data_IF_376221035179
#
_entry.id   IF_376221035179
#
_cell.length_a   1.000
_cell.length_b   1.000
_cell.length_c   1.000
_cell.angle_alpha   90.00
_cell.angle_beta   90.00
_cell.angle_gamma   90.00
#
_symmetry.space_group_name_H-M   'P 1'
#
loop_
_entity.id
_entity.type
_entity.pdbx_description
1 polymer ?
#
# COMPACT_ATOMS: atom_id res chain seq x y z
N UNK A 1 13.32 -21.06 0.26
CA UNK A 1 13.03 -20.10 -0.97
C UNK A 1 12.47 -18.80 -0.66
N UNK A 2 12.69 -18.01 -1.65
CA UNK A 2 12.77 -16.28 -1.06
C UNK A 2 11.66 -15.90 -1.08
N UNK A 3 11.14 -15.46 -0.30
CA UNK A 3 9.84 -14.32 0.28
C UNK A 3 10.45 -13.06 0.37
N UNK A 4 11.58 -12.85 0.03
CA UNK A 4 12.21 -11.79 0.30
C UNK A 4 11.81 -10.48 -0.55
N UNK A 5 10.13 -10.69 -1.02
CA UNK A 5 9.71 -9.70 -1.34
C UNK A 5 8.14 -9.54 -1.29
N UNK A 6 7.27 -8.41 -1.20
CA UNK A 6 6.15 -8.55 -1.24
C UNK A 6 5.23 -9.21 -2.77
N UNK A 7 4.41 -10.03 -1.99
CA UNK A 7 3.89 -10.96 -3.17
C UNK A 7 3.24 -9.82 -4.23
N UNK A 8 2.47 -8.59 -4.02
CA UNK A 8 2.38 -7.60 -4.71
C UNK A 8 3.34 -6.82 -4.82
N UNK A 9 4.56 -6.53 -5.27
CA UNK A 9 5.69 -6.15 -5.62
C UNK A 9 5.26 -5.45 -7.03
N UNK A 10 5.58 -6.35 -8.10
CA UNK A 10 5.60 -6.13 -9.17
C UNK A 10 4.06 -5.65 -9.60
N UNK A 11 3.15 -5.60 -9.04
CA UNK A 11 1.50 -4.61 -9.40
C UNK A 11 1.26 -3.55 -8.23
N UNK A 12 1.58 -3.73 -7.43
CA UNK A 12 1.85 -1.86 -6.76
C UNK A 12 1.84 -0.70 -7.08
N UNK A 13 0.81 0.68 -7.14
CA UNK A 13 1.50 1.83 -7.62
C UNK A 13 2.44 2.43 -6.77
N UNK A 14 2.98 2.10 -5.74
CA UNK A 14 4.00 2.21 -5.07
C UNK A 14 5.27 2.07 -5.52
N UNK A 15 5.43 0.76 -6.27
CA UNK A 15 6.71 0.17 -6.69
C UNK A 15 6.44 1.05 -7.96
N UNK A 16 5.29 0.62 -8.89
CA UNK A 16 5.79 1.03 -10.61
C UNK A 16 4.96 2.47 -11.10
N UNK A 17 4.52 2.84 -10.57
CA UNK A 17 4.21 4.47 -10.60
C UNK A 17 5.04 5.88 -10.02
N UNK A 18 6.01 6.15 -10.97
CA UNK A 18 6.73 7.35 -10.90
C UNK A 18 6.19 8.70 -10.06
N UNK A 19 6.23 9.15 -8.94
CA UNK A 19 5.50 10.29 -8.03
C UNK A 19 3.83 9.43 -7.69
N UNK A 20 3.75 8.53 -7.17
CA UNK A 20 2.95 8.25 -6.61
C UNK A 20 2.26 8.66 -4.73
N UNK A 21 3.98 8.32 -4.56
CA UNK A 21 3.91 9.29 -3.34
C UNK A 21 5.49 10.04 -3.16
N UNK A 22 5.48 11.59 -3.18
CA UNK A 22 5.46 12.80 -3.48
C UNK A 22 6.89 12.78 -3.27
N UNK A 23 7.99 13.19 -1.87
CA UNK A 23 9.33 13.03 -2.28
C UNK A 23 10.12 11.13 -2.61
N UNK A 24 11.04 11.74 -3.35
CA UNK A 24 11.31 10.19 -3.89
C UNK A 24 12.03 9.29 -2.60
N UNK A 25 12.00 10.15 -1.24
CA UNK A 25 12.99 9.32 -0.17
C UNK A 25 11.79 8.82 0.44
N UNK A 26 11.13 9.42 0.92
CA UNK A 26 9.35 8.44 1.50
C UNK A 26 9.61 7.37 0.37
N UNK A 27 9.01 6.88 -0.84
CA UNK A 27 8.94 6.29 -1.85
C UNK A 27 10.64 5.57 -1.95
N UNK A 28 11.24 5.33 -1.61
CA UNK A 28 12.71 4.62 -1.50
C UNK A 28 12.68 3.93 -0.02
N UNK A 29 12.24 4.58 1.16
CA UNK A 29 11.74 3.58 2.34
C UNK A 29 10.30 3.45 2.49
N UNK A 30 9.68 3.26 2.14
CA UNK A 30 8.68 2.64 1.97
C UNK A 30 8.77 1.03 1.10
N UNK A 31 9.76 1.34 0.16
CA UNK A 31 9.87 0.06 -0.94
C UNK A 31 10.70 -0.95 -0.19
N UNK A 32 12.11 -0.18 0.78
CA UNK A 32 13.12 -1.07 1.32
C UNK A 32 11.99 -1.59 2.08
N UNK A 33 11.51 -0.98 2.95
CA UNK A 33 10.73 -1.82 4.49
C UNK A 33 9.69 -2.31 4.24
N UNK A 34 8.57 -2.00 3.58
CA UNK A 34 7.25 -2.89 3.38
C UNK A 34 7.68 -3.75 2.15
N UNK A 35 7.87 -3.46 0.72
CA UNK A 35 8.40 -4.13 -0.47
C UNK A 35 9.13 -5.09 -0.73
N UNK A 36 10.49 -4.98 -0.05
CA UNK A 36 11.60 -5.76 -0.39
C UNK A 36 12.46 -6.11 1.29
N UNK A 37 11.03 -6.18 2.68
CA UNK A 37 11.31 -6.59 3.51
C UNK A 37 10.76 -7.77 3.91
N UNK A 38 11.03 -8.52 4.82
CA UNK A 38 10.56 -10.05 5.20
C UNK A 38 9.23 -10.27 5.06
N UNK A 39 8.46 -11.14 5.43
CA UNK A 39 7.49 -11.91 4.95
C UNK A 39 6.91 -10.88 6.56
N UNK A 40 7.31 -10.51 7.51
CA UNK A 40 6.82 -9.56 8.71
C UNK A 40 6.21 -8.07 8.61
N UNK A 41 7.26 -7.83 7.59
CA UNK A 41 7.31 -6.30 7.13
C UNK A 41 6.10 -6.46 6.08
N UNK A 42 6.48 -6.81 5.04
CA UNK A 42 5.27 -6.81 3.94
C UNK A 42 3.86 -7.17 4.52
N UNK A 43 3.81 -7.61 5.16
CA UNK A 43 1.85 -8.55 5.94
C UNK A 43 1.83 -7.21 6.85
N UNK A 44 2.55 -6.19 7.17
CA UNK A 44 2.30 -5.21 8.35
C UNK A 44 1.82 -4.52 7.25
N UNK A 45 1.92 -4.01 5.53
CA UNK A 45 1.84 -3.17 4.73
C UNK A 45 0.56 -2.95 4.34
N UNK A 46 0.23 -1.73 4.95
CA UNK A 46 -1.82 -1.50 4.77
C UNK A 46 -2.11 -1.38 3.10
N UNK A 47 -0.98 -1.08 2.24
CA UNK A 47 -1.71 -1.32 1.16
C UNK A 47 -1.67 -2.60 0.68
N UNK A 48 -1.23 -3.46 1.34
CA UNK A 48 -1.34 -5.16 0.75
C UNK A 48 -2.05 -5.40 1.68
N UNK A 49 -2.60 -5.08 3.09
CA UNK A 49 -3.90 -5.68 3.68
C UNK A 49 -5.35 -5.36 2.99
N UNK A 50 -5.31 -4.06 2.61
CA UNK A 50 -6.33 -3.39 2.02
C UNK A 50 -6.63 -4.24 0.37
N UNK A 51 -5.68 -4.11 -0.46
CA UNK A 51 -5.69 -5.02 -1.81
C UNK A 51 -6.34 -6.47 -1.52
N UNK A 52 -5.93 -7.09 -0.58
CA UNK A 52 -6.31 -8.80 -0.10
C UNK A 52 -7.29 -8.74 0.14
N UNK A 53 -7.63 -7.72 1.20
CA UNK A 53 -9.94 -7.63 2.22
C UNK A 53 -10.41 -6.83 0.56
N UNK A 54 -10.56 -5.85 0.07
CA UNK A 54 -11.49 -6.07 -0.47
C UNK A 54 -11.36 -5.83 -2.36
N UNK A 55 -10.18 -6.67 -2.57
CA UNK A 55 -9.50 -6.35 -3.92
C UNK A 55 -8.98 -5.21 -4.64
N UNK A 56 -8.91 -4.31 -3.85
CA UNK A 56 -8.73 -2.88 -4.90
C UNK A 56 -7.53 -2.25 -3.30
N UNK A 57 -6.46 -1.17 -3.51
CA UNK A 57 -5.96 -0.17 -2.89
C UNK A 57 -6.30 1.14 -3.08
N UNK A 58 -6.98 1.89 -2.84
CA UNK A 58 -7.02 3.50 -2.91
C UNK A 58 -5.48 3.96 -2.81
N UNK A 59 -5.50 4.86 -3.87
CA UNK A 59 -4.32 5.64 -3.73
C UNK A 59 -3.67 6.75 -3.01
N UNK A 60 -4.69 6.78 -2.00
CA UNK A 60 -4.42 7.06 -0.34
C UNK A 60 -3.75 6.62 0.48
N UNK A 61 -4.07 5.50 0.22
CA UNK A 61 -3.81 4.25 1.13
C UNK A 61 -1.89 4.48 1.06
N UNK A 62 -1.61 4.58 2.16
CA UNK A 62 -0.03 4.97 2.45
C UNK A 62 0.37 3.09 3.08
N UNK A 63 1.82 2.46 3.26
CA UNK A 63 1.89 1.55 3.67
C UNK A 63 2.10 1.31 5.65
N UNK A 64 1.88 2.72 6.14
CA UNK A 64 1.95 2.52 7.28
C UNK A 64 0.67 3.71 8.15
N UNK A 65 -0.10 3.67 6.75
CA UNK A 65 -1.39 4.48 7.46
C UNK A 65 -1.67 4.11 8.80
N UNK A 66 -1.85 4.74 9.65
CA UNK A 66 -3.15 4.10 10.97
C UNK A 66 -4.69 4.11 10.22
N UNK A 67 -5.22 4.17 9.29
CA UNK A 67 -6.40 4.16 9.33
C UNK A 67 -6.63 2.53 9.43
N UNK A 68 -7.82 2.42 10.15
CA UNK A 68 -8.42 0.83 9.89
C UNK A 68 -8.81 0.26 8.23
N UNK A 69 -9.18 -0.74 8.32
CA UNK A 69 -9.95 -1.23 7.07
C UNK A 69 -11.33 -0.33 6.58
N UNK A 70 -12.28 -0.39 7.47
CA UNK A 70 -13.52 0.34 7.52
C UNK A 70 -13.07 1.41 7.44
N UNK A 71 -12.73 2.03 7.81
CA UNK A 71 -11.97 3.47 8.04
C UNK A 71 -11.35 3.86 6.20
N UNK A 72 -10.48 3.31 6.07
CA UNK A 72 -10.47 3.32 4.47
C UNK A 72 -11.62 3.04 3.24
N UNK A 73 -12.65 2.20 3.79
CA UNK A 73 -13.69 2.00 3.18
C UNK A 73 -14.36 3.20 3.17
N UNK A 74 -14.69 3.72 4.57
CA UNK A 74 -15.32 4.66 4.22
C UNK A 74 -15.12 5.81 3.49
N UNK A 75 -13.76 6.36 3.79
CA UNK A 75 -13.11 7.25 3.07
C UNK A 75 -13.42 7.24 1.78
N UNK A 76 -12.99 6.03 1.02
CA UNK A 76 -13.23 5.13 -0.57
C UNK A 76 -14.37 5.85 -1.19
N UNK A 77 -15.68 5.51 -0.13
CA UNK A 77 -16.80 5.88 -0.31
C UNK A 77 -17.41 7.73 -0.17
N UNK A 78 -16.96 7.90 0.96
CA UNK A 78 -17.20 9.55 0.53
C UNK A 78 -16.25 10.43 -0.47
N UNK A 79 -15.03 9.79 -0.89
CA UNK A 79 -14.82 10.18 -2.05
C UNK A 79 -15.61 10.13 -3.53
N UNK A 80 -15.99 8.74 -3.31
CA UNK A 80 -16.51 8.58 -5.20
C UNK A 80 -17.99 8.73 -4.82
N UNK A 81 -18.86 9.32 -3.65
CA UNK A 81 -20.21 9.92 -3.64
C UNK A 81 -20.30 11.78 -4.15
N UNK A 82 -18.70 12.34 -4.10
CA UNK A 82 -18.79 13.81 -4.13
C UNK A 82 -18.73 13.63 -5.75
N UNK A 83 -19.01 13.05 -6.32
CA UNK A 83 -18.76 12.82 -8.00
C UNK A 83 -20.21 12.98 -8.56
#
# INVERSE_FOLDING_TARGET
>A
MDNQYCPNYHICKLVNVPGFIGDGSQRKNYIAEYCQGNKAKWESCKRLIVKDTINFCPDFVLPDTSLSIDEIIDKFDEINMNV
#
